data_IF_276997743976
#
_entry.id   IF_276997743976
#
_cell.length_a   1.000
_cell.length_b   1.000
_cell.length_c   1.000
_cell.angle_alpha   90.00
_cell.angle_beta   90.00
_cell.angle_gamma   90.00
#
_symmetry.space_group_name_H-M   'P 1'
#
loop_
_entity.id
_entity.type
_entity.pdbx_description
1 polymer ?
#
# COMPACT_ATOMS: atom_id res chain seq x y z
N UNK A 1 25.08 7.90 -19.39
CA UNK A 1 26.80 8.99 -20.03
C UNK A 1 26.23 10.33 -19.64
N UNK A 2 25.12 10.84 -19.28
CA UNK A 2 25.11 12.15 -18.87
C UNK A 2 25.66 12.69 -17.53
N UNK A 3 25.64 11.52 -16.58
CA UNK A 3 26.05 11.12 -15.41
C UNK A 3 27.53 11.34 -15.12
N UNK A 4 28.56 10.31 -15.96
CA UNK A 4 29.43 10.33 -16.21
C UNK A 4 30.48 11.69 -16.56
N UNK A 5 29.31 12.41 -17.54
CA UNK A 5 29.86 13.85 -18.28
C UNK A 5 30.00 15.15 -17.40
N UNK A 6 28.43 14.96 -16.65
CA UNK A 6 28.38 16.28 -15.72
C UNK A 6 27.28 15.62 -14.29
N UNK A 7 27.93 15.64 -13.26
CA UNK A 7 27.24 14.94 -12.33
C UNK A 7 25.88 15.99 -11.98
N UNK A 8 25.86 17.17 -11.83
CA UNK A 8 24.85 18.27 -11.63
C UNK A 8 23.74 17.79 -12.54
N UNK A 9 23.85 17.65 -13.57
CA UNK A 9 23.04 17.51 -14.80
C UNK A 9 22.63 16.14 -14.50
N UNK A 10 22.81 15.16 -14.08
CA UNK A 10 22.88 13.81 -14.01
C UNK A 10 21.37 13.85 -12.98
N UNK A 11 21.71 14.40 -11.57
CA UNK A 11 21.29 14.70 -10.78
C UNK A 11 20.08 15.56 -11.38
N UNK A 12 19.86 16.75 -11.83
CA UNK A 12 18.69 17.47 -12.26
C UNK A 12 18.09 16.32 -13.08
N UNK A 13 18.24 15.42 -13.93
CA UNK A 13 17.84 14.49 -14.92
C UNK A 13 17.37 13.65 -13.61
N UNK A 14 17.87 13.03 -12.92
CA UNK A 14 16.91 11.89 -12.19
C UNK A 14 15.96 13.09 -11.11
N UNK A 15 16.29 13.76 -10.99
CA UNK A 15 14.68 14.88 -10.17
C UNK A 15 13.57 15.02 -11.11
N UNK A 16 14.08 15.13 -12.32
CA UNK A 16 12.84 15.66 -12.88
C UNK A 16 11.81 14.64 -13.72
N UNK A 17 12.46 13.35 -13.31
CA UNK A 17 11.40 12.11 -13.58
C UNK A 17 10.17 12.21 -12.14
N UNK A 18 10.27 12.70 -11.83
CA UNK A 18 9.18 13.03 -10.38
C UNK A 18 8.04 13.96 -10.83
N UNK A 19 8.24 14.40 -11.62
CA UNK A 19 7.31 15.29 -11.79
C UNK A 19 6.22 14.23 -13.22
N UNK A 20 6.74 13.26 -13.20
CA UNK A 20 5.50 12.69 -14.10
C UNK A 20 4.70 11.81 -12.84
N UNK A 21 4.92 11.68 -11.63
CA UNK A 21 4.17 11.33 -10.51
C UNK A 21 2.81 12.23 -10.47
N UNK A 22 3.02 13.28 -10.64
CA UNK A 22 1.81 14.63 -10.52
C UNK A 22 0.59 14.02 -11.57
N UNK A 23 0.70 14.01 -12.71
CA UNK A 23 -0.52 13.10 -13.36
C UNK A 23 -0.56 12.20 -13.08
N UNK A 24 -0.72 10.88 -12.47
CA UNK A 24 -1.33 9.95 -11.98
C UNK A 24 -1.55 9.95 -10.41
N UNK A 25 -0.77 10.46 -10.06
CA UNK A 25 -1.69 10.94 -8.75
C UNK A 25 -2.97 11.27 -9.09
N UNK A 26 -2.97 12.21 -9.43
CA UNK A 26 -4.62 13.08 -10.19
C UNK A 26 -5.26 12.24 -10.25
N UNK A 27 -4.67 11.59 -11.52
CA UNK A 27 -5.62 10.40 -11.98
C UNK A 27 -6.38 9.39 -10.91
N UNK A 28 -5.26 9.07 -9.94
CA UNK A 28 -5.63 7.69 -9.59
C UNK A 28 -6.17 7.95 -8.84
N UNK A 29 -6.51 9.45 -7.75
CA UNK A 29 -7.11 9.67 -6.53
C UNK A 29 -8.67 10.10 -6.77
N UNK A 30 -8.98 10.44 -8.48
CA UNK A 30 -9.97 10.72 -9.14
C UNK A 30 -10.61 9.34 -9.07
N UNK A 31 -9.97 8.37 -9.31
CA UNK A 31 -10.71 7.14 -9.64
C UNK A 31 -11.67 6.11 -8.64
N UNK A 32 -12.54 5.56 -8.99
CA UNK A 32 -13.05 4.96 -8.99
C UNK A 32 -12.97 3.36 -7.62
N UNK A 33 -11.77 3.12 -8.34
CA UNK A 33 -10.77 2.28 -7.25
C UNK A 33 -10.44 2.82 -6.34
N UNK A 34 -9.76 3.94 -6.60
CA UNK A 34 -9.32 4.67 -5.17
C UNK A 34 -10.51 5.26 -4.08
N UNK A 35 -11.14 5.20 -4.66
CA UNK A 35 -12.93 6.01 -3.68
C UNK A 35 -13.24 4.39 -3.03
N UNK A 36 -13.26 3.41 -3.84
CA UNK A 36 -13.38 2.19 -3.26
C UNK A 36 -12.59 1.70 -2.37
N UNK A 37 -11.20 1.67 -2.80
CA UNK A 37 -10.21 1.21 -1.43
C UNK A 37 -10.33 2.49 0.21
N UNK A 38 -10.53 3.45 -0.43
CA UNK A 38 -11.11 4.55 0.60
C UNK A 38 -11.92 4.23 1.19
N UNK A 39 -13.54 3.49 0.90
CA UNK A 39 -14.39 3.34 1.28
C UNK A 39 -14.81 1.92 2.25
N UNK A 40 -13.95 0.87 1.40
CA UNK A 40 -13.75 -0.63 1.64
C UNK A 40 -13.22 -0.61 2.43
N UNK A 41 -12.07 0.28 3.47
CA UNK A 41 -10.85 0.00 4.25
C UNK A 41 -11.23 0.67 5.32
N UNK A 42 -12.28 1.84 5.35
CA UNK A 42 -12.78 2.45 6.41
C UNK A 42 -14.67 1.48 6.92
N UNK A 43 -15.16 1.04 5.97
CA UNK A 43 -15.89 0.21 6.34
C UNK A 43 -15.23 -1.64 6.92
N UNK A 44 -13.85 -1.98 6.34
CA UNK A 44 -13.70 -3.08 7.06
C UNK A 44 -12.91 -2.90 8.92
N UNK A 45 -12.51 -1.36 8.95
CA UNK A 45 -12.13 -1.00 10.03
C UNK A 45 -13.21 -0.74 11.06
N UNK A 46 -14.03 -0.04 10.73
CA UNK A 46 -15.44 0.36 11.12
C UNK A 46 -16.11 -0.92 11.84
N UNK A 47 -16.08 -2.46 11.24
CA UNK A 47 -16.51 -3.70 11.36
C UNK A 47 -15.84 -4.37 12.32
N UNK A 48 -14.53 -4.03 12.86
CA UNK A 48 -13.77 -4.91 13.39
C UNK A 48 -12.96 -5.64 12.30
N UNK A 49 -12.94 -5.62 11.52
CA UNK A 49 -11.93 -6.46 10.35
C UNK A 49 -10.29 -5.65 10.46
N UNK A 50 -9.29 -6.69 9.84
CA UNK A 50 -7.79 -5.99 9.63
C UNK A 50 -7.66 -5.27 7.94
N UNK A 51 -6.65 -4.41 8.24
CA UNK A 51 -6.18 -4.09 6.83
C UNK A 51 -4.63 -4.51 6.92
N UNK A 52 -4.36 -5.54 6.14
CA UNK A 52 -2.86 -6.31 5.80
C UNK A 52 -2.68 -5.58 4.73
N UNK A 53 -1.45 -4.90 5.01
CA UNK A 53 -0.52 -4.59 3.66
C UNK A 53 0.49 -5.40 3.40
N UNK A 54 0.60 -6.30 1.94
CA UNK A 54 1.41 -7.42 1.80
C UNK A 54 2.65 -6.31 0.65
N UNK A 55 3.44 -6.98 0.67
CA UNK A 55 4.75 -7.02 -0.40
C UNK A 55 5.87 -7.63 -0.05
N UNK A 56 7.07 -7.40 -1.11
CA UNK A 56 8.25 -8.51 -1.04
C UNK A 56 9.23 -6.95 -1.17
N UNK A 57 10.81 -7.35 -0.50
CA UNK A 57 11.70 -6.29 -0.52
C UNK A 57 11.61 -4.61 -0.56
N UNK A 58 11.53 -3.87 -1.09
CA UNK A 58 10.96 -2.50 -1.38
C UNK A 58 9.52 -2.42 -0.65
N UNK A 59 8.56 -2.83 -1.36
CA UNK A 59 7.38 -2.93 -1.19
C UNK A 59 6.91 -3.90 -0.25
N UNK A 60 8.12 -4.46 0.41
CA UNK A 60 7.66 -5.39 2.00
C UNK A 60 7.47 -4.33 3.15
N UNK A 61 9.04 -3.34 2.93
CA UNK A 61 9.13 -2.74 3.91
C UNK A 61 8.37 -1.47 3.86
N UNK A 62 7.61 -1.13 2.84
CA UNK A 62 5.91 -0.04 2.47
C UNK A 62 5.42 -0.57 3.71
N UNK A 63 4.91 -1.87 3.55
CA UNK A 63 4.35 -2.36 4.17
C UNK A 63 3.84 -2.57 5.61
N UNK A 64 5.60 -2.89 6.27
CA UNK A 64 5.96 -2.08 7.57
C UNK A 64 5.80 -1.21 7.56
N UNK A 65 6.43 -0.31 7.41
CA UNK A 65 5.99 1.81 7.48
C UNK A 65 4.82 1.83 7.39
N UNK A 66 3.57 1.32 6.98
CA UNK A 66 2.57 1.56 7.17
C UNK A 66 2.03 0.87 8.15
N UNK A 67 1.84 0.29 8.78
CA UNK A 67 1.87 -0.74 10.39
C UNK A 67 2.30 0.34 10.97
N UNK A 68 3.89 0.14 11.26
CA UNK A 68 4.50 1.29 12.06
C UNK A 68 3.94 2.16 11.97
N UNK A 69 3.73 3.57 11.40
CA UNK A 69 2.93 4.47 11.40
C UNK A 69 1.76 4.48 11.80
N UNK A 70 0.96 3.47 11.12
CA UNK A 70 -0.30 3.37 12.28
C UNK A 70 -0.03 3.58 13.70
N UNK A 71 0.12 2.21 14.21
CA UNK A 71 0.71 2.04 15.66
C UNK A 71 1.65 3.18 16.42
N UNK A 72 2.30 3.72 15.90
CA UNK A 72 2.88 5.38 16.50
C UNK A 72 2.54 6.27 16.66
N UNK A 73 1.50 6.35 15.59
CA UNK A 73 -0.08 7.28 15.70
C UNK A 73 -0.89 7.07 16.76
N UNK A 74 -1.21 5.92 17.01
CA UNK A 74 -2.15 5.83 17.94
C UNK A 74 -1.28 5.72 19.43
N UNK A 75 -0.09 5.33 19.41
CA UNK A 75 0.60 5.24 20.72
C UNK A 75 1.10 6.81 20.79
N UNK A 76 1.55 7.95 19.98
CA UNK A 76 1.41 9.10 20.58
C UNK A 76 0.34 10.04 20.93
N UNK A 77 -0.76 9.34 20.50
CA UNK A 77 -1.95 9.81 21.01
C UNK A 77 -2.31 9.03 22.50
N UNK A 78 -2.15 8.01 22.46
CA UNK A 78 -2.66 7.56 24.06
C UNK A 78 -1.40 8.61 25.13
N UNK A 79 -0.09 8.56 24.56
CA UNK A 79 0.68 8.82 25.61
C UNK A 79 0.47 10.51 26.09
N UNK A 80 0.06 11.69 24.75
CA UNK A 80 -0.27 12.70 24.53
C UNK A 80 -1.94 13.33 24.98
N UNK A 81 -2.32 12.07 24.99
CA UNK A 81 -4.03 12.56 24.84
C UNK A 81 -4.51 12.01 25.00
N UNK A 82 -4.98 10.92 26.00
CA UNK A 82 -5.37 9.60 26.73
C UNK A 82 -7.23 9.78 26.64
N UNK A 83 -7.33 11.04 27.17
CA UNK A 83 -8.93 10.73 27.03
C UNK A 83 -9.50 11.07 25.59
N UNK A 84 -8.62 11.35 24.20
CA UNK A 84 -8.84 11.09 22.90
C UNK A 84 -8.77 9.39 22.53
N UNK A 85 -7.18 8.97 22.60
CA UNK A 85 -7.04 7.48 23.14
C UNK A 85 -8.60 6.25 23.55
N UNK A 86 -8.95 7.20 24.73
CA UNK A 86 -10.26 6.38 24.94
C UNK A 86 -11.56 6.29 24.08
N UNK A 87 -11.74 7.07 22.87
CA UNK A 87 -12.57 7.48 22.17
C UNK A 87 -12.50 6.58 20.96
N UNK A 88 -10.88 6.43 20.35
CA UNK A 88 -10.45 6.50 18.94
C UNK A 88 -9.23 4.71 18.80
N UNK A 89 -8.71 4.38 20.22
CA UNK A 89 -7.89 3.73 20.61
C UNK A 89 -8.18 2.20 20.09
N UNK A 90 -9.41 1.62 19.68
CA UNK A 90 -9.76 0.29 19.20
C UNK A 90 -9.21 0.19 17.83
N UNK A 91 -8.72 1.18 16.97
CA UNK A 91 -7.96 0.72 15.90
C UNK A 91 -7.00 0.63 15.61
N UNK A 92 -6.16 1.09 17.06
CA UNK A 92 -4.83 0.89 17.24
C UNK A 92 -3.79 -0.28 16.63
N UNK A 93 -4.60 -1.60 16.96
CA UNK A 93 -4.22 -2.89 16.39
C UNK A 93 -4.67 -3.44 14.97
N UNK A 94 -5.44 -2.47 14.57
CA UNK A 94 -6.10 -3.67 12.93
C UNK A 94 -5.39 -3.22 11.69
N UNK A 95 -4.32 -2.21 11.78
CA UNK A 95 -3.24 -2.87 10.38
C UNK A 95 -2.58 -3.73 10.73
N UNK A 96 -1.81 -4.50 9.65
CA UNK A 96 -0.69 -5.20 9.50
C UNK A 96 0.08 -5.36 8.52
N UNK A 97 1.37 -5.85 9.12
CA UNK A 97 2.20 -6.11 7.66
C UNK A 97 2.60 -7.43 7.41
N UNK A 98 2.50 -8.00 6.01
CA UNK A 98 3.19 -9.44 5.45
C UNK A 98 4.42 -8.86 4.47
N UNK A 99 5.31 -9.48 4.85
CA UNK A 99 6.74 -9.00 4.17
C UNK A 99 7.11 -10.38 3.68
N UNK A 100 7.14 -10.44 2.48
CA UNK A 100 7.66 -11.54 2.31
C UNK A 100 9.02 -12.44 3.07
N UNK A 101 9.10 -13.57 3.17
CA UNK A 101 10.31 -13.87 4.19
C UNK A 101 10.03 -13.57 5.69
N UNK A 102 9.23 -12.72 6.26
CA UNK A 102 8.72 -12.31 7.08
C UNK A 102 9.73 -11.39 7.88
N UNK A 103 10.16 -11.60 9.29
CA UNK A 103 10.95 -10.26 9.56
C UNK A 103 12.56 -10.53 9.67
N UNK A 104 12.74 -11.60 9.50
CA UNK A 104 14.16 -12.02 9.31
C UNK A 104 15.06 -11.88 8.01
N UNK A 105 13.53 -11.58 6.64
CA UNK A 105 13.97 -10.65 5.60
C UNK A 105 14.49 -9.49 5.88
N UNK A 106 14.66 -9.14 7.15
CA UNK A 106 14.70 -7.27 7.18
C UNK A 106 16.27 -7.99 8.01
N UNK A 107 16.93 -8.61 8.32
CA UNK A 107 18.55 -8.69 8.98
C UNK A 107 19.04 -9.47 7.70
N UNK A 108 18.63 -10.10 6.61
CA UNK A 108 19.22 -11.20 5.58
C UNK A 108 18.46 -11.67 4.74
N UNK A 109 18.79 -10.99 3.35
CA UNK A 109 18.37 -11.28 2.14
C UNK A 109 17.83 -12.97 2.12
N UNK A 110 16.19 -12.93 2.02
CA UNK A 110 15.88 -15.04 1.71
C UNK A 110 15.84 -15.02 0.18
N UNK A 111 16.74 -15.29 -0.61
CA UNK A 111 16.44 -15.29 -1.81
C UNK A 111 15.64 -16.68 -2.42
N UNK A 112 14.78 -15.98 -3.65
CA UNK A 112 14.18 -17.58 -3.92
C UNK A 112 12.95 -17.42 -3.51
N UNK A 113 12.77 -16.74 -2.27
CA UNK A 113 11.11 -16.66 -1.48
C UNK A 113 9.81 -16.22 -2.52
N UNK A 114 10.72 -15.02 -2.79
CA UNK A 114 9.77 -14.00 -3.82
C UNK A 114 9.06 -14.62 -4.85
N UNK A 115 9.83 -15.78 -5.49
CA UNK A 115 9.59 -16.85 -6.76
C UNK A 115 8.56 -17.54 -6.60
N UNK A 116 8.03 -18.52 -5.07
CA UNK A 116 6.89 -18.67 -4.96
C UNK A 116 5.85 -18.51 -4.03
N UNK A 117 4.47 -18.61 -4.73
CA UNK A 117 3.05 -18.03 -4.55
C UNK A 117 2.82 -18.54 -3.41
N UNK A 118 3.22 -19.87 -3.12
CA UNK A 118 2.92 -20.82 -2.22
C UNK A 118 3.09 -19.95 -0.61
N UNK A 119 4.75 -19.23 -0.36
CA UNK A 119 5.04 -18.77 0.37
C UNK A 119 4.29 -17.52 0.93
N UNK A 120 3.63 -16.46 -0.04
CA UNK A 120 2.54 -15.89 -0.10
C UNK A 120 1.50 -15.98 0.57
N UNK A 121 0.83 -16.90 0.08
CA UNK A 121 -0.14 -17.83 0.62
C UNK A 121 -0.56 -18.54 2.30
N UNK A 122 0.87 -19.28 2.54
CA UNK A 122 1.18 -19.92 3.97
C UNK A 122 1.42 -18.48 4.34
N UNK A 123 1.48 -17.28 4.18
CA UNK A 123 1.71 -16.06 5.16
C UNK A 123 0.16 -15.82 5.82
N UNK A 124 -0.42 -15.81 4.35
CA UNK A 124 -2.18 -15.42 4.97
C UNK A 124 -2.50 -16.31 5.66
N UNK A 125 -2.24 -17.61 5.40
CA UNK A 125 -2.84 -18.61 6.45
C UNK A 125 -2.63 -18.35 8.08
N UNK A 126 -0.88 -17.86 7.73
CA UNK A 126 -0.61 -17.78 9.33
C UNK A 126 -1.09 -16.59 10.25
N UNK A 127 -1.46 -15.71 9.72
CA UNK A 127 -2.03 -14.38 9.71
C UNK A 127 -3.77 -14.54 10.06
N UNK A 128 -4.40 -15.56 9.76
CA UNK A 128 -5.56 -16.52 10.02
C UNK A 128 -6.57 -15.20 9.29
N UNK A 129 -6.08 -14.67 8.08
CA UNK A 129 -7.27 -14.02 7.16
C UNK A 129 -8.72 -14.19 6.93
N UNK A 130 -9.43 -13.28 7.54
CA UNK A 130 -11.27 -13.96 6.92
C UNK A 130 -11.72 -12.84 5.85
N UNK A 131 -12.83 -13.37 5.37
CA UNK A 131 -13.87 -12.44 4.78
C UNK A 131 -14.00 -11.05 5.13
N UNK A 132 -13.79 -10.95 6.57
CA UNK A 132 -13.83 -9.38 7.61
C UNK A 132 -12.95 -8.54 6.97
N UNK A 133 -11.37 -9.43 6.74
CA UNK A 133 -10.34 -8.55 6.80
C UNK A 133 -10.11 -7.92 4.85
N UNK A 134 -9.07 -6.87 4.84
CA UNK A 134 -9.06 -6.18 3.54
C UNK A 134 -7.50 -6.58 3.31
N UNK A 135 -6.96 -7.05 2.00
CA UNK A 135 -6.07 -7.26 1.38
C UNK A 135 -5.08 -5.80 0.50
N UNK A 136 -4.38 -5.14 0.99
CA UNK A 136 -3.92 -4.10 0.19
C UNK A 136 -2.15 -4.67 -0.34
N UNK A 137 -2.09 -4.86 -1.57
CA UNK A 137 -1.06 -6.18 -2.07
C UNK A 137 -0.09 -4.80 -2.67
N UNK A 138 1.06 -4.85 -2.48
CA UNK A 138 1.67 -3.58 -3.28
C UNK A 138 2.85 -4.26 -3.83
N UNK A 139 3.14 -4.13 -5.01
CA UNK A 139 4.32 -5.14 -5.96
C UNK A 139 4.36 -4.14 -6.98
N UNK A 140 5.52 -3.59 -6.98
CA UNK A 140 6.09 -2.65 -8.21
C UNK A 140 5.91 -2.88 -9.76
N UNK A 141 6.93 -4.10 -9.63
CA UNK A 141 6.35 -4.86 -11.09
C UNK A 141 5.12 -5.19 -11.72
N UNK A 142 4.39 -5.65 -10.75
CA UNK A 142 2.90 -6.19 -10.52
C UNK A 142 3.33 -7.95 -10.75
N UNK A 143 4.24 -8.49 -10.34
CA UNK A 143 4.30 -9.88 -11.00
C UNK A 143 5.01 -10.60 -9.95
N UNK A 144 5.50 -9.74 -9.33
CA UNK A 144 6.09 -10.76 -7.55
C UNK A 144 5.23 -12.07 -7.28
N UNK A 145 5.93 -13.52 -7.46
CA UNK A 145 5.00 -14.22 -7.05
C UNK A 145 4.05 -14.88 -5.78
N UNK A 146 5.09 -14.45 -4.73
CA UNK A 146 4.92 -14.37 -3.26
C UNK A 146 3.71 -13.50 -3.35
N UNK A 147 3.75 -11.76 -3.04
CA UNK A 147 2.85 -11.20 -3.48
C UNK A 147 1.62 -11.57 -3.99
N UNK A 148 1.60 -12.21 -5.49
CA UNK A 148 0.23 -12.70 -5.81
C UNK A 148 -0.13 -13.84 -4.90
N UNK A 149 0.52 -14.67 -4.81
CA UNK A 149 0.40 -16.10 -3.80
C UNK A 149 -0.46 -14.81 -2.13
N UNK A 150 -0.32 -13.88 -1.94
CA UNK A 150 -1.17 -13.41 -1.04
C UNK A 150 -2.62 -12.66 -1.61
N UNK A 151 -3.00 -12.02 -2.49
CA UNK A 151 -3.69 -11.85 -3.31
C UNK A 151 -4.49 -13.07 -3.62
N UNK A 152 -4.22 -14.19 -4.16
CA UNK A 152 -4.75 -15.23 -4.46
C UNK A 152 -5.61 -15.60 -3.39
N UNK A 153 -4.71 -16.01 -2.62
CA UNK A 153 -5.01 -16.48 -1.05
C UNK A 153 -6.44 -15.63 -0.11
N UNK A 154 -5.98 -14.31 -0.49
CA UNK A 154 -6.93 -13.74 0.45
C UNK A 154 -8.59 -13.68 -0.41
N UNK A 155 -8.49 -13.54 -1.94
CA UNK A 155 -9.47 -13.28 -2.55
C UNK A 155 -10.14 -14.86 -2.36
N UNK A 156 -9.69 -16.25 -1.99
CA UNK A 156 -10.54 -17.30 -2.21
C UNK A 156 -10.79 -17.47 -0.67
N UNK A 157 -10.36 -16.64 0.56
CA UNK A 157 -11.25 -16.62 2.14
C UNK A 157 -12.09 -15.39 1.88
N UNK A 158 -12.36 -14.86 0.47
CA UNK A 158 -13.72 -13.60 0.55
C UNK A 158 -12.92 -12.13 1.27
N UNK A 159 -12.15 -11.91 1.24
CA UNK A 159 -11.96 -11.10 1.93
C UNK A 159 -11.43 -9.81 0.49
N UNK A 160 -11.49 -8.54 1.18
CA UNK A 160 -11.57 -7.51 0.06
C UNK A 160 -10.25 -7.45 -0.34
N UNK A 161 -10.10 -7.71 -1.65
CA UNK A 161 -8.63 -7.60 -2.08
C UNK A 161 -8.19 -6.29 -3.03
N UNK A 162 -7.28 -5.41 -3.09
CA UNK A 162 -6.19 -4.14 -3.21
C UNK A 162 -5.43 -4.69 -4.06
N UNK A 163 -4.88 -3.95 -5.31
CA UNK A 163 -3.42 -4.88 -6.22
C UNK A 163 -3.02 -3.31 -6.29
N UNK A 164 -1.44 -2.96 -5.93
CA UNK A 164 -1.18 -1.65 -6.98
C UNK A 164 0.07 -2.38 -7.52
N UNK A 165 0.54 -1.76 -8.52
CA UNK A 165 2.13 -1.82 -8.99
C UNK A 165 1.91 -0.71 -10.11
N UNK A 166 3.07 -0.85 -10.81
CA UNK A 166 3.58 0.76 -11.72
C UNK A 166 4.07 0.25 -12.92
N UNK A 167 3.25 -1.33 -13.21
CA UNK A 167 3.60 -1.23 -14.67
C UNK A 167 2.44 -1.71 -16.03
N UNK A 168 2.33 -1.09 -16.64
CA UNK A 168 1.22 -1.03 -17.85
C UNK A 168 0.26 -2.50 -17.81
N UNK A 169 -0.85 -2.51 -16.99
CA UNK A 169 -1.94 -3.51 -16.79
C UNK A 169 -1.47 -4.33 -18.07
N UNK A 170 -1.87 -3.82 -19.46
CA UNK A 170 -2.46 -4.54 -20.78
C UNK A 170 -1.03 -5.67 -21.07
N UNK A 171 0.38 -4.57 -20.73
CA UNK A 171 1.44 -5.45 -20.71
C UNK A 171 1.67 -6.79 -20.07
N UNK A 172 1.25 -6.36 -18.83
CA UNK A 172 1.35 -7.65 -18.00
C UNK A 172 0.60 -9.13 -18.61
N UNK A 173 -0.80 -8.20 -18.48
CA UNK A 173 -1.61 -9.26 -18.79
C UNK A 173 -1.41 -10.31 -20.73
N UNK A 174 -0.47 -9.43 -20.90
CA UNK A 174 0.17 -10.36 -22.38
C UNK A 174 0.76 -11.22 -22.38
N UNK A 175 2.17 -10.73 -21.11
CA UNK A 175 3.23 -11.51 -21.75
C UNK A 175 3.39 -12.58 -20.12
N UNK A 176 2.55 -12.10 -18.71
CA UNK A 176 2.99 -12.82 -17.44
C UNK A 176 1.45 -13.30 -17.13
N UNK A 177 1.72 -14.46 -17.43
CA UNK A 177 0.31 -15.33 -17.11
C UNK A 177 -0.26 -14.83 -15.26
N UNK A 178 1.30 -15.33 -14.09
CA UNK A 178 0.88 -14.84 -12.86
C UNK A 178 -0.37 -13.52 -12.67
N UNK A 179 0.52 -12.55 -13.16
CA UNK A 179 0.39 -11.27 -13.42
C UNK A 179 -1.71 -11.20 -13.80
N UNK A 180 -1.95 -11.46 -15.10
CA UNK A 180 -2.94 -11.58 -15.57
C UNK A 180 -3.88 -12.41 -14.83
N UNK A 181 -3.63 -13.57 -14.32
CA UNK A 181 -4.72 -14.42 -13.07
C UNK A 181 -4.90 -13.14 -12.17
N UNK A 182 -4.07 -12.44 -11.69
CA UNK A 182 -4.72 -11.14 -10.49
C UNK A 182 -4.85 -10.21 -11.06
N UNK A 183 -4.34 -9.97 -11.97
CA UNK A 183 -5.62 -8.45 -12.65
C UNK A 183 -7.04 -8.40 -13.19
N UNK A 184 -6.93 -9.92 -14.21
CA UNK A 184 -8.25 -10.13 -14.77
C UNK A 184 -9.33 -10.45 -13.62
N UNK A 185 -8.92 -10.88 -12.18
CA UNK A 185 -10.15 -11.96 -11.07
C UNK A 185 -11.15 -10.78 -10.39
N UNK A 186 -12.24 -10.99 -11.21
CA UNK A 186 -13.54 -9.98 -10.58
C UNK A 186 -13.15 -9.87 -9.28
N UNK A 187 -12.40 -10.57 -7.87
CA UNK A 187 -12.27 -10.38 -6.64
C UNK A 187 -11.28 -9.32 -6.34
N UNK A 188 -10.63 -8.98 -7.47
CA UNK A 188 -9.63 -8.38 -7.07
C UNK A 188 -9.46 -6.97 -7.61
N UNK A 189 -9.49 -5.82 -6.53
CA UNK A 189 -9.78 -4.41 -7.16
C UNK A 189 -8.06 -3.67 -7.58
N UNK A 190 -7.92 -3.36 -8.80
CA UNK A 190 -6.57 -3.01 -9.14
C UNK A 190 -6.34 -1.49 -9.65
N UNK A 191 -5.29 -1.12 -8.98
CA UNK A 191 -4.98 0.38 -8.82
C UNK A 191 -3.51 0.39 -9.64
N UNK A 192 -3.66 0.12 -11.05
CA UNK A 192 -2.75 0.72 -12.05
C UNK A 192 -1.76 2.33 -12.17
N UNK A 193 -0.65 2.13 -10.91
CA UNK A 193 -0.12 3.53 -10.59
C UNK A 193 1.41 3.61 -11.43
N UNK A 194 1.15 2.88 -13.01
CA UNK A 194 2.08 3.29 -13.67
C UNK A 194 2.45 4.98 -14.40
N UNK A 195 2.81 5.22 -14.16
CA UNK A 195 3.45 6.72 -14.21
C UNK A 195 4.08 6.88 -15.44
N UNK A 196 5.41 6.04 -15.97
CA UNK A 196 6.55 6.30 -16.62
C UNK A 196 7.49 5.61 -16.52
N UNK A 197 8.76 4.77 -17.27
CA UNK A 197 9.83 4.17 -17.49
C UNK A 197 10.28 4.65 -16.14
N UNK A 198 11.04 3.72 -14.70
CA UNK A 198 11.75 4.08 -13.72
C UNK A 198 12.89 5.44 -14.76
N UNK A 199 13.38 6.01 -13.19
CA UNK A 199 14.48 7.05 -13.36
C UNK A 199 15.75 6.12 -13.94
N UNK A 200 16.10 4.91 -13.45
CA UNK A 200 16.80 3.95 -13.90
C UNK A 200 16.19 2.85 -14.12
N UNK A 201 16.49 2.32 -15.00
CA UNK A 201 15.25 1.50 -16.34
C UNK A 201 16.33 -0.14 -15.01
N UNK A 202 15.21 -1.32 -14.86
CA UNK A 202 15.51 -2.02 -13.77
C UNK A 202 15.03 -2.49 -12.46
N UNK A 203 15.61 -1.01 -11.94
CA UNK A 203 15.14 -0.61 -10.70
C UNK A 203 13.29 -0.70 -9.81
N UNK A 204 13.75 -1.28 -8.88
CA UNK A 204 12.21 -1.87 -7.99
C UNK A 204 12.07 -0.35 -7.06
N UNK A 205 12.59 0.56 -7.26
CA UNK A 205 12.49 1.97 -6.14
C UNK A 205 12.39 3.14 -7.12
N UNK A 206 12.80 4.38 -6.70
CA UNK A 206 12.30 5.35 -7.65
C UNK A 206 11.04 5.88 -7.61
N UNK A 207 10.24 6.24 -8.87
CA UNK A 207 9.06 6.51 -9.11
C UNK A 207 7.89 5.90 -8.45
N UNK A 208 8.15 4.57 -8.44
CA UNK A 208 7.24 3.50 -8.06
C UNK A 208 7.15 3.06 -6.81
N UNK A 209 7.99 3.57 -5.97
CA UNK A 209 8.11 3.25 -4.53
C UNK A 209 7.44 5.08 -3.63
N UNK A 210 7.53 6.10 -4.67
CA UNK A 210 6.59 6.90 -4.42
C UNK A 210 5.37 6.97 -4.93
N UNK A 211 5.21 6.53 -5.39
CA UNK A 211 3.63 6.76 -5.95
C UNK A 211 3.06 5.61 -5.23
N UNK A 212 3.45 4.32 -4.46
CA UNK A 212 2.62 3.08 -4.16
C UNK A 212 2.49 3.23 -2.61
N UNK A 213 3.82 4.18 -2.25
CA UNK A 213 3.59 4.99 -0.71
C UNK A 213 3.00 5.92 -0.21
N UNK A 214 2.85 6.73 -1.20
CA UNK A 214 1.80 7.84 -1.22
C UNK A 214 0.46 7.45 -1.42
N UNK A 215 -0.33 6.42 -1.84
CA UNK A 215 -1.24 5.71 -2.42
C UNK A 215 -1.66 4.91 -1.56
N UNK A 216 -0.59 4.86 -0.13
CA UNK A 216 -1.47 3.51 0.71
C UNK A 216 -1.16 4.67 2.17
N UNK A 217 -0.21 5.33 1.80
CA UNK A 217 -0.55 6.25 3.11
C UNK A 217 -1.86 7.66 3.05
N UNK A 218 -2.04 7.76 1.98
CA UNK A 218 -3.54 8.90 1.71
C UNK A 218 -4.92 8.15 1.99
N UNK A 219 -4.54 6.20 1.80
CA UNK A 219 -5.56 5.82 2.17
C UNK A 219 -5.95 5.56 3.31
N UNK A 220 -4.75 5.76 4.05
CA UNK A 220 -4.57 5.46 5.58
C UNK A 220 -4.86 6.91 6.39
N UNK A 221 -4.82 8.12 5.82
CA UNK A 221 -5.19 9.26 5.98
C UNK A 221 -6.76 9.74 6.20
N UNK A 222 -6.86 8.91 5.19
CA UNK A 222 -8.47 9.26 4.92
C UNK A 222 -9.61 8.43 5.90
N UNK A 223 -9.15 7.29 6.32
CA UNK A 223 -9.51 6.11 6.83
C UNK A 223 -9.49 6.88 8.40
N UNK A 224 -8.41 7.51 8.52
CA UNK A 224 -8.37 8.18 10.03
C UNK A 224 -8.92 9.39 9.97
N UNK A 225 -8.73 10.27 8.93
CA UNK A 225 -9.79 11.55 9.52
C UNK A 225 -11.47 11.42 9.54
N UNK A 226 -11.52 10.45 8.70
CA UNK A 226 -13.08 10.05 8.90
C UNK A 226 -13.59 9.47 9.79
N UNK A 227 -12.95 8.29 10.29
CA UNK A 227 -12.99 8.07 11.41
C UNK A 227 -12.95 9.07 13.23
N UNK A 228 -11.91 9.92 13.08
CA UNK A 228 -11.99 10.92 13.95
C UNK A 228 -12.88 11.74 14.19
N UNK A 229 -13.05 12.46 12.95
CA UNK A 229 -14.44 13.14 12.77
C UNK A 229 -15.82 12.35 13.27
N UNK A 230 -15.85 11.21 13.16
CA UNK A 230 -17.19 10.70 13.61
C UNK A 230 -17.27 10.69 14.99
N UNK A 231 -15.92 10.38 15.71
CA UNK A 231 -15.81 9.98 17.06
C UNK A 231 -15.38 10.67 18.07
N UNK A 232 -14.67 11.80 17.26
CA UNK A 232 -14.60 13.08 18.10
C UNK A 232 -15.61 14.36 18.34
N UNK A 233 -15.70 15.21 18.98
CA UNK A 233 -16.09 16.96 18.65
C UNK A 233 -15.57 17.44 18.15
N UNK A 234 -15.96 18.68 17.21
CA UNK A 234 -15.39 19.35 16.06
C UNK A 234 -14.20 20.10 16.72
N UNK A 235 -14.25 20.16 18.07
CA UNK A 235 -13.10 21.19 18.33
C UNK A 235 -11.82 19.89 18.61
N UNK A 236 -11.83 18.85 19.37
CA UNK A 236 -10.82 17.75 19.41
C UNK A 236 -10.54 17.58 17.92
N UNK A 237 -11.56 17.25 17.61
CA UNK A 237 -11.18 17.03 15.76
C UNK A 237 -10.31 18.21 14.85
N UNK A 238 -10.32 19.43 15.56
CA UNK A 238 -9.58 20.60 14.82
C UNK A 238 -8.23 20.69 15.69
N UNK A 239 -8.39 20.76 16.81
CA UNK A 239 -6.90 20.60 17.50
C UNK A 239 -5.98 19.57 16.83
N UNK A 240 -6.04 18.76 15.84
CA UNK A 240 -5.01 17.94 15.09
C UNK A 240 -4.38 18.86 13.92
N UNK A 241 -5.27 19.73 13.40
CA UNK A 241 -4.92 20.53 12.60
C UNK A 241 -4.73 20.11 11.29
N UNK A 242 -5.34 18.58 10.97
CA UNK A 242 -5.12 18.43 9.81
C UNK A 242 -6.00 18.97 8.82
N UNK A 243 -5.49 19.71 7.71
CA UNK A 243 -5.99 20.02 6.51
C UNK A 243 -6.76 18.92 5.30
N UNK A 244 -7.85 19.58 5.38
CA UNK A 244 -8.66 18.47 3.42
C UNK A 244 -8.09 19.56 2.46
N UNK A 245 -7.40 18.15 2.36
CA UNK A 245 -6.64 17.91 0.68
C UNK A 245 -7.69 18.25 0.04
N UNK A 246 -7.82 18.83 -1.55
CA UNK A 246 -8.25 18.68 -2.56
C UNK A 246 -7.56 18.52 -3.23
N UNK A 247 -8.01 17.28 -3.88
CA UNK A 247 -7.11 17.03 -5.03
C UNK A 247 -6.80 17.08 -6.41
N UNK A 248 -7.94 18.35 -6.53
CA UNK A 248 -8.19 18.78 -8.20
C UNK A 248 -7.24 19.63 -7.95
#
# INVERSE_FOLDING_TARGET
KVFAANAAEGVKLLLSVDYDIIPMAKKMFASKEFAKLAEDGYQTLKSGGRIIFSGCGATGRISIIMESAWRRFFRDIKDSRPEIYAKVGSWSDQIFSIMTGGDYALVKSVECFEDYAEFGRQQVREYNVTSKDMLVAITEGGETSSVLGTVSECAERGAKVFLLFNNPADVLCKYIERSRAAIEDPRVTVLDLYCCPMAIAGSTRMQATTCEQMCAEYAQETWLKRYFKEELTAEEYASFGWQDYDPA
#
